data_IF_106042291469
#
_entry.id   IF_106042291469
#
_cell.length_a   1.000
_cell.length_b   1.000
_cell.length_c   1.000
_cell.angle_alpha   90.00
_cell.angle_beta   90.00
_cell.angle_gamma   90.00
#
_symmetry.space_group_name_H-M   'P 1'
#
loop_
_entity.id
_entity.type
_entity.pdbx_description
1 polymer ?
#
# COMPACT_ATOMS: atom_id res chain seq x y z
N UNK A 1 24.62 0.30 9.68
CA UNK A 1 25.35 1.02 10.75
C UNK A 1 26.88 1.50 9.66
N UNK A 2 27.12 2.40 10.75
CA UNK A 2 28.17 3.11 10.00
C UNK A 2 29.51 3.28 11.12
N UNK A 3 30.88 3.91 11.16
CA UNK A 3 31.53 4.40 12.11
C UNK A 3 31.37 5.37 12.38
N UNK A 4 31.43 6.67 13.48
CA UNK A 4 31.63 7.39 14.08
C UNK A 4 32.56 8.70 13.43
N UNK A 5 32.34 9.43 12.62
CA UNK A 5 33.66 10.37 12.01
C UNK A 5 33.78 11.40 12.22
N UNK A 6 32.96 12.17 13.11
CA UNK A 6 32.86 13.60 13.63
C UNK A 6 33.23 13.03 15.62
N UNK A 7 34.07 13.79 16.01
CA UNK A 7 34.32 13.52 17.60
C UNK A 7 32.85 14.19 17.95
N UNK A 8 32.48 12.96 19.53
CA UNK A 8 31.30 13.25 20.31
C UNK A 8 31.81 12.90 21.22
N UNK A 9 30.83 13.79 22.55
CA UNK A 9 31.64 13.94 23.96
C UNK A 9 30.47 12.47 24.75
N UNK A 10 29.59 11.88 24.06
CA UNK A 10 28.85 10.58 24.14
C UNK A 10 29.62 9.68 23.55
N UNK A 11 30.15 8.95 22.33
CA UNK A 11 30.61 8.27 21.65
C UNK A 11 31.99 8.20 21.06
N UNK A 12 33.10 7.41 21.15
CA UNK A 12 34.39 7.67 20.86
C UNK A 12 34.44 7.21 19.35
N UNK A 13 35.48 8.10 18.46
CA UNK A 13 35.39 8.07 17.25
C UNK A 13 35.77 6.37 16.90
N UNK A 14 35.36 6.20 15.58
CA UNK A 14 35.31 5.08 15.00
C UNK A 14 34.48 3.89 15.80
N UNK A 15 33.17 4.40 16.37
CA UNK A 15 32.74 3.44 17.08
C UNK A 15 31.65 3.18 16.28
N UNK A 16 30.99 1.52 16.07
CA UNK A 16 30.00 1.92 15.25
C UNK A 16 29.02 2.13 15.79
N UNK A 17 27.60 2.30 14.95
CA UNK A 17 26.55 3.14 15.43
C UNK A 17 25.44 2.93 14.46
N UNK A 18 24.18 2.38 14.72
CA UNK A 18 23.09 2.67 13.42
C UNK A 18 22.32 3.78 14.13
N UNK A 19 22.34 4.32 12.91
CA UNK A 19 21.24 6.14 12.81
C UNK A 19 19.88 5.37 12.57
N UNK A 20 18.85 5.38 13.34
CA UNK A 20 17.01 5.18 12.84
C UNK A 20 17.02 6.21 12.73
N UNK A 21 16.56 6.61 10.75
CA UNK A 21 15.63 7.94 10.84
C UNK A 21 14.52 8.20 11.20
N UNK A 22 14.09 9.03 12.21
CA UNK A 22 12.62 9.30 12.35
C UNK A 22 11.77 10.00 11.72
N UNK A 23 10.78 10.10 11.08
CA UNK A 23 9.63 11.01 10.93
C UNK A 23 9.74 12.34 11.13
N UNK A 24 9.59 13.13 10.76
CA UNK A 24 9.75 14.82 10.95
C UNK A 24 11.09 15.39 11.78
N UNK A 25 12.02 14.44 11.99
CA UNK A 25 13.56 14.70 12.34
C UNK A 25 14.77 15.19 11.46
N UNK A 26 15.17 16.48 11.81
CA UNK A 26 15.89 16.51 10.38
C UNK A 26 17.28 16.13 10.60
N UNK A 27 17.99 16.05 9.46
CA UNK A 27 19.03 14.90 9.65
C UNK A 27 19.98 15.75 8.34
N UNK A 28 21.31 15.29 8.14
CA UNK A 28 21.89 15.77 7.43
C UNK A 28 23.05 14.76 6.36
N UNK A 29 22.73 15.01 5.32
CA UNK A 29 23.66 13.87 4.03
C UNK A 29 24.73 14.78 3.64
N UNK A 30 26.01 14.18 3.54
CA UNK A 30 27.07 14.65 3.14
C UNK A 30 27.89 13.65 2.08
N UNK A 31 28.09 14.19 0.76
CA UNK A 31 28.63 13.05 0.14
C UNK A 31 30.00 13.82 -1.02
N UNK A 32 30.78 13.17 -1.25
CA UNK A 32 31.71 13.51 -2.32
C UNK A 32 31.70 14.31 -3.33
N UNK A 33 29.99 13.74 -3.73
CA UNK A 33 30.13 14.02 -5.39
C UNK A 33 28.73 13.71 -5.43
N UNK A 34 27.99 14.87 -5.53
CA UNK A 34 26.01 15.38 -6.27
C UNK A 34 26.33 15.35 -7.55
N UNK A 35 25.80 14.66 -8.14
CA UNK A 35 25.17 14.34 -9.45
C UNK A 35 23.77 14.76 -9.90
N UNK A 36 23.56 15.14 -10.74
CA UNK A 36 22.13 15.64 -11.56
C UNK A 36 20.80 14.89 -11.20
N UNK A 37 20.79 13.47 -10.90
CA UNK A 37 20.34 12.42 -10.35
C UNK A 37 19.95 12.19 -9.32
N UNK A 38 21.21 12.73 -7.88
CA UNK A 38 20.93 12.89 -7.16
C UNK A 38 20.10 13.69 -6.31
N UNK A 39 20.40 14.81 -7.10
CA UNK A 39 19.48 16.46 -6.61
C UNK A 39 18.15 16.54 -7.13
N UNK A 40 17.79 15.56 -8.13
CA UNK A 40 16.66 15.41 -8.91
C UNK A 40 15.84 14.52 -8.17
N UNK A 41 16.09 13.54 -7.46
CA UNK A 41 15.71 12.28 -6.64
C UNK A 41 15.56 13.14 -5.27
N UNK A 42 16.26 14.24 -4.95
CA UNK A 42 16.07 15.07 -3.40
C UNK A 42 14.76 15.95 -3.93
N UNK A 43 15.07 16.67 -4.73
CA UNK A 43 13.51 17.40 -5.25
C UNK A 43 12.36 16.83 -5.07
N UNK A 44 12.25 15.58 -6.31
CA UNK A 44 10.86 15.09 -6.36
C UNK A 44 10.62 14.60 -5.04
N UNK A 45 11.26 13.94 -4.00
CA UNK A 45 10.63 13.17 -2.26
C UNK A 45 10.56 14.60 -1.44
N UNK A 46 11.13 15.72 -1.77
CA UNK A 46 10.63 17.08 -0.85
C UNK A 46 8.99 17.48 -1.42
N UNK A 47 8.76 17.42 -2.45
CA UNK A 47 7.61 17.70 -3.24
C UNK A 47 6.56 17.14 -2.47
N UNK A 48 5.77 17.55 -1.75
CA UNK A 48 5.00 17.25 -0.68
C UNK A 48 2.73 16.44 -1.72
N UNK A 49 3.32 17.76 -2.86
CA UNK A 49 2.04 17.39 -3.42
C UNK A 49 1.87 15.86 -4.39
N UNK A 50 2.83 14.97 -4.70
CA UNK A 50 3.26 13.78 -4.94
C UNK A 50 3.38 12.39 -4.32
N UNK A 51 2.51 12.80 -2.95
CA UNK A 51 2.94 11.77 -1.93
C UNK A 51 1.29 11.19 -2.16
N UNK A 52 1.13 10.02 -2.60
CA UNK A 52 0.59 9.15 -3.08
C UNK A 52 -1.00 9.49 -3.99
N UNK A 53 -1.58 8.64 -4.87
CA UNK A 53 -2.30 9.07 -5.74
C UNK A 53 -3.23 8.15 -6.01
N UNK A 54 -3.16 6.77 -5.92
CA UNK A 54 -3.87 5.69 -6.21
C UNK A 54 -4.04 4.81 -5.26
N UNK A 55 -5.61 4.35 -4.86
CA UNK A 55 -5.45 2.77 -4.55
C UNK A 55 -5.86 1.63 -5.85
N UNK A 56 -5.00 0.38 -5.32
CA UNK A 56 -5.21 -0.27 -6.67
C UNK A 56 -5.56 -1.77 -5.54
N UNK A 57 -6.77 -2.04 -5.97
CA UNK A 57 -7.13 -3.26 -5.16
C UNK A 57 -7.55 -4.24 -6.57
N UNK A 58 -6.34 -5.78 -6.28
CA UNK A 58 -6.45 -6.39 -7.56
C UNK A 58 -7.46 -7.37 -6.70
N UNK A 59 -8.26 -8.73 -7.33
CA UNK A 59 -8.72 -9.99 -6.93
C UNK A 59 -8.68 -10.32 -7.76
N UNK A 60 -8.93 -12.00 -7.46
CA UNK A 60 -8.68 -13.57 -8.35
C UNK A 60 -10.08 -14.11 -7.61
N UNK A 61 -10.33 -14.71 -8.64
CA UNK A 61 -11.54 -15.47 -8.51
C UNK A 61 -11.21 -16.69 -7.71
N UNK A 62 -10.12 -17.05 -7.30
CA UNK A 62 -9.88 -18.12 -6.21
C UNK A 62 -10.26 -17.60 -4.45
N UNK A 63 -10.45 -16.03 -4.81
CA UNK A 63 -10.92 -15.78 -3.28
C UNK A 63 -9.97 -15.02 -2.59
N UNK A 64 -8.65 -14.52 -3.60
CA UNK A 64 -7.02 -13.83 -3.13
C UNK A 64 -7.74 -12.25 -3.95
N UNK A 65 -7.30 -10.57 -2.58
CA UNK A 65 -7.52 -9.86 -3.30
C UNK A 65 -6.68 -9.36 -2.41
N UNK A 66 -6.04 -7.94 -3.22
CA UNK A 66 -4.68 -7.58 -2.10
C UNK A 66 -5.69 -5.88 -2.76
N UNK A 67 -5.35 -5.35 -1.19
CA UNK A 67 -5.75 -3.95 -1.76
C UNK A 67 -4.19 -3.11 -1.40
N UNK A 68 -3.72 -2.21 -2.31
CA UNK A 68 -2.70 -1.80 -2.45
C UNK A 68 -2.56 0.00 -2.45
N UNK A 69 -1.59 0.44 -1.63
CA UNK A 69 -1.80 2.30 -2.13
C UNK A 69 -0.35 1.75 -2.97
N UNK A 70 -0.65 3.10 -4.02
CA UNK A 70 0.65 3.16 -4.94
C UNK A 70 0.59 4.13 -4.87
N UNK A 71 1.87 4.66 -4.33
CA UNK A 71 3.02 6.21 -4.23
C UNK A 71 3.37 5.87 -5.70
N UNK A 72 4.23 7.82 -5.76
CA UNK A 72 5.28 7.69 -6.78
C UNK A 72 6.12 6.70 -6.63
N UNK A 73 7.06 6.55 -5.71
CA UNK A 73 8.15 5.57 -5.42
C UNK A 73 7.78 4.25 -4.81
N UNK A 74 6.99 3.88 -4.22
CA UNK A 74 6.85 2.91 -3.65
C UNK A 74 5.02 2.28 -3.46
N UNK A 75 4.81 1.08 -3.70
CA UNK A 75 3.60 -0.19 -3.67
C UNK A 75 3.43 -0.49 -2.36
N UNK A 76 2.37 -0.04 -1.45
CA UNK A 76 2.90 -0.59 -0.19
C UNK A 76 1.16 -1.37 -0.59
N UNK A 77 1.54 -2.37 0.09
CA UNK A 77 0.05 -3.60 0.58
C UNK A 77 -0.35 -3.46 2.03
N UNK A 78 -2.00 -2.48 2.12
CA UNK A 78 -2.55 -2.77 3.09
C UNK A 78 -3.10 -3.88 3.65
N UNK A 79 -3.87 -4.14 2.62
CA UNK A 79 -4.66 -5.64 3.76
C UNK A 79 -4.41 -6.74 2.11
N UNK A 80 -4.34 -7.88 2.54
CA UNK A 80 -4.31 -9.30 1.69
C UNK A 80 -5.32 -9.91 2.30
N UNK A 81 -6.90 -10.16 1.41
CA UNK A 81 -7.77 -10.99 1.85
C UNK A 81 -7.62 -12.15 0.85
N UNK A 82 -7.85 -13.70 1.90
CA UNK A 82 -7.55 -14.63 1.23
C UNK A 82 -8.59 -15.62 2.03
N UNK A 83 -9.73 -15.99 1.25
CA UNK A 83 -10.76 -16.93 2.04
C UNK A 83 -10.96 -18.04 0.69
N UNK A 84 -10.54 -19.11 0.98
CA UNK A 84 -11.19 -20.42 0.09
C UNK A 84 -12.83 -20.42 -0.12
N UNK A 85 -13.12 -20.17 -1.68
CA UNK A 85 -14.44 -19.97 -2.20
C UNK A 85 -14.70 -21.57 -2.88
N UNK A 86 -15.73 -22.12 -2.58
CA UNK A 86 -15.83 -23.31 -2.48
C UNK A 86 -16.49 -23.24 -4.29
N UNK A 87 -16.05 -24.80 -5.03
CA UNK A 87 -16.58 -24.41 -6.63
C UNK A 87 -18.09 -24.78 -6.30
N UNK A 88 -18.81 -23.87 -7.10
CA UNK A 88 -20.34 -23.82 -7.12
C UNK A 88 -20.24 -25.39 -7.71
N UNK A 89 -21.42 -26.29 -7.18
CA UNK A 89 -22.09 -27.17 -6.62
C UNK A 89 -24.07 -27.32 -6.80
N UNK A 90 -24.36 -27.61 -7.90
CA UNK A 90 -25.84 -28.28 -7.90
C UNK A 90 -26.39 -28.24 -6.57
N UNK A 91 -27.82 -27.40 -5.50
CA UNK A 91 -28.12 -27.74 -4.83
C UNK A 91 -27.29 -26.67 -3.47
N UNK A 92 -26.15 -26.54 -3.64
CA UNK A 92 -25.65 -25.91 -2.46
C UNK A 92 -25.08 -24.17 -2.77
N UNK A 93 -25.64 -23.75 -1.55
CA UNK A 93 -25.87 -21.87 -1.32
C UNK A 93 -24.26 -21.66 -1.06
N UNK A 94 -23.41 -22.49 -0.57
CA UNK A 94 -22.20 -22.33 0.21
C UNK A 94 -21.54 -21.43 -0.54
N UNK A 95 -21.37 -21.78 -2.21
CA UNK A 95 -20.75 -20.86 -2.94
C UNK A 95 -21.16 -19.33 -2.91
N UNK A 96 -21.94 -18.92 -3.26
CA UNK A 96 -22.73 -17.80 -3.25
C UNK A 96 -22.60 -17.04 -1.95
N UNK A 97 -22.68 -17.61 -0.45
CA UNK A 97 -22.40 -17.41 1.08
C UNK A 97 -21.09 -17.02 1.18
N UNK A 98 -19.98 -17.66 0.57
CA UNK A 98 -18.60 -17.67 0.38
C UNK A 98 -18.11 -16.31 -0.37
N UNK A 99 -18.60 -16.09 -1.16
CA UNK A 99 -18.77 -14.98 -2.02
C UNK A 99 -18.99 -13.44 -1.56
N UNK A 100 -20.02 -13.33 -0.87
CA UNK A 100 -20.44 -12.23 0.08
C UNK A 100 -19.55 -12.23 1.14
N UNK A 101 -19.19 -13.14 1.68
CA UNK A 101 -18.28 -13.16 2.64
C UNK A 101 -16.86 -12.19 2.47
N UNK A 102 -16.23 -12.97 1.05
CA UNK A 102 -15.11 -12.08 0.61
C UNK A 102 -15.46 -10.83 0.12
N UNK A 103 -16.77 -10.42 -0.50
CA UNK A 103 -16.69 -8.91 -0.81
C UNK A 103 -16.83 -8.46 0.34
N UNK A 104 -17.50 -8.80 1.40
CA UNK A 104 -17.72 -7.71 2.29
C UNK A 104 -16.84 -7.72 3.27
N UNK A 105 -15.31 -8.69 3.42
CA UNK A 105 -13.97 -8.07 3.67
C UNK A 105 -13.34 -7.11 2.97
N UNK A 106 -13.56 -7.44 1.69
CA UNK A 106 -13.06 -6.71 0.89
C UNK A 106 -13.38 -5.41 0.92
N UNK A 107 -14.66 -4.79 0.83
CA UNK A 107 -15.25 -3.98 1.17
C UNK A 107 -14.93 -3.22 2.44
N UNK A 108 -14.91 -3.29 3.71
CA UNK A 108 -14.44 -3.38 4.97
C UNK A 108 -12.84 -2.60 4.69
N UNK A 109 -12.04 -3.33 4.21
CA UNK A 109 -10.59 -3.03 3.57
C UNK A 109 -10.78 -1.73 3.01
N UNK A 110 -11.71 -1.42 1.74
CA UNK A 110 -11.48 -0.30 1.03
C UNK A 110 -12.07 0.55 1.87
N UNK A 111 -13.27 0.58 2.84
CA UNK A 111 -13.48 2.03 3.52
C UNK A 111 -12.23 2.44 4.42
N UNK A 112 -11.54 1.50 5.17
CA UNK A 112 -10.34 2.10 5.94
C UNK A 112 -9.00 2.35 5.21
N UNK A 113 -9.19 2.75 3.75
CA UNK A 113 -8.68 3.45 3.35
C UNK A 113 -8.45 5.17 3.31
N UNK A 114 -7.25 5.77 3.36
CA UNK A 114 -7.21 7.37 3.38
C UNK A 114 -7.86 7.95 2.41
N UNK A 115 -9.05 7.80 2.18
CA UNK A 115 -9.69 8.42 0.93
C UNK A 115 -9.50 10.18 0.79
N UNK A 116 -8.91 11.10 1.92
CA UNK A 116 -9.09 12.51 1.24
C UNK A 116 -7.53 12.33 0.72
N UNK A 117 -6.51 11.03 0.89
CA UNK A 117 -5.29 11.50 0.23
C UNK A 117 -5.38 10.72 -1.56
N UNK A 118 -6.65 10.32 -1.57
CA UNK A 118 -6.92 9.11 -2.99
C UNK A 118 -7.08 10.07 -3.81
N UNK A 119 -6.55 10.22 -5.35
CA UNK A 119 -7.21 10.57 -6.41
C UNK A 119 -8.49 9.50 -7.33
N UNK A 120 -7.91 8.43 -6.95
CA UNK A 120 -8.66 7.10 -7.37
C UNK A 120 -8.15 5.72 -7.07
N UNK A 121 -9.36 5.24 -7.14
CA UNK A 121 -9.69 3.61 -6.69
C UNK A 121 -9.29 2.91 -8.13
N UNK A 122 -8.68 1.84 -7.95
CA UNK A 122 -8.70 0.88 -9.34
C UNK A 122 -9.16 -0.19 -8.92
N UNK A 123 -10.09 -0.62 -9.51
CA UNK A 123 -10.52 -2.97 -9.09
C UNK A 123 -9.76 -3.40 -10.59
N UNK A 124 -8.89 -4.73 -10.36
CA UNK A 124 -8.84 -4.96 -10.87
C UNK A 124 -9.01 -6.81 -10.84
N UNK A 125 -9.53 -7.40 -12.13
CA UNK A 125 -9.23 -8.88 -12.07
C UNK A 125 -9.29 -9.71 -13.11
N UNK A 126 -9.10 -10.68 -13.59
CA UNK A 126 -9.21 -11.30 -14.17
C UNK A 126 -10.68 -12.34 -14.23
N UNK A 127 -11.16 -12.07 -15.54
CA UNK A 127 -13.04 -12.24 -16.28
C UNK A 127 -13.81 -10.88 -15.36
N UNK A 128 -14.79 -11.77 -14.56
CA UNK A 128 -15.31 -10.88 -14.21
C UNK A 128 -16.11 -10.12 -12.84
N UNK A 129 -14.83 -10.83 -11.91
CA UNK A 129 -14.79 -10.86 -10.51
C UNK A 129 -15.23 -9.22 -9.98
N UNK A 130 -14.13 -7.87 -10.93
CA UNK A 130 -14.07 -6.61 -10.58
C UNK A 130 -16.07 -6.20 -10.95
N UNK A 131 -16.15 -7.12 -11.86
CA UNK A 131 -17.53 -6.17 -12.04
C UNK A 131 -18.77 -6.73 -11.43
N UNK A 132 -18.60 -7.91 -10.69
CA UNK A 132 -19.70 -8.26 -9.52
C UNK A 132 -19.36 -7.79 -8.69
N UNK A 133 -18.29 -7.32 -8.32
CA UNK A 133 -17.54 -7.07 -6.38
C UNK A 133 -18.36 -5.42 -7.07
N UNK A 134 -18.25 -4.75 -8.03
CA UNK A 134 -18.65 -3.15 -8.39
C UNK A 134 -20.05 -2.88 -8.09
N UNK A 135 -20.72 -3.89 -8.56
CA UNK A 135 -22.17 -4.18 -8.49
C UNK A 135 -22.58 -4.49 -7.24
N UNK A 136 -22.00 -5.01 -6.43
CA UNK A 136 -22.15 -5.72 -4.58
C UNK A 136 -21.51 -4.20 -4.00
N UNK A 137 -20.68 -3.40 -4.27
CA UNK A 137 -20.44 -2.24 -3.74
C UNK A 137 -21.43 -0.77 -3.74
N UNK A 138 -21.80 -1.06 -4.98
CA UNK A 138 -23.01 -0.17 -4.90
C UNK A 138 -23.86 -0.09 -4.40
N UNK A 139 -24.19 -1.45 -4.67
CA UNK A 139 -25.86 -1.98 -3.78
C UNK A 139 -25.90 -1.86 -1.85
N UNK A 140 -24.57 -2.05 -1.77
CA UNK A 140 -23.96 -1.51 -0.10
C UNK A 140 -24.07 -0.17 -0.29
N UNK A 141 -23.70 0.58 -0.84
CA UNK A 141 -23.57 1.90 -1.07
C UNK A 141 -24.67 2.96 -0.71
N UNK A 142 -25.73 2.01 -0.89
CA UNK A 142 -27.25 2.67 -1.16
C UNK A 142 -28.06 1.88 -0.11
N UNK A 143 -27.09 1.60 0.65
CA UNK A 143 -28.09 1.41 2.10
C UNK A 143 -27.72 1.95 3.55
#
# INVERSE_FOLDING_TARGET
VGPTSAESNAVRMGAYHTLTLELNQNFSLEKDCWDQIFLDRIDESCNPERQAEVAAVVMQSSGLAHVCLVTGSLTITKSRIHMNIPKKRTGSSNHAKAIIKFHNALYQSILALPWEKLKCCLLGSPGFVKDDFYKFMLEECVR
#
